data_IF_594160436369
#
_entry.id   IF_594160436369
#
_cell.length_a   1.000
_cell.length_b   1.000
_cell.length_c   1.000
_cell.angle_alpha   90.00
_cell.angle_beta   90.00
_cell.angle_gamma   90.00
#
_symmetry.space_group_name_H-M   'P 1'
#
loop_
_entity.id
_entity.type
_entity.pdbx_description
1 polymer ?
#
# COMPACT_ATOMS: atom_id res chain seq x y z
N UNK A 1 -10.42 4.16 1.67
CA UNK A 1 -9.43 2.92 1.92
C UNK A 1 -9.33 2.39 0.68
N UNK A 2 -10.80 1.64 -0.39
CA UNK A 2 -10.66 1.05 -1.05
C UNK A 2 -9.77 1.73 -2.57
N UNK A 3 -9.97 2.65 -2.54
CA UNK A 3 -9.22 3.50 -3.91
C UNK A 3 -7.69 3.29 -3.67
N UNK A 4 -7.07 3.38 -2.35
CA UNK A 4 -5.87 3.87 -2.25
C UNK A 4 -5.09 1.76 -2.26
N UNK A 5 -5.89 1.09 -1.54
CA UNK A 5 -5.64 -0.71 -2.06
C UNK A 5 -5.49 -0.64 -3.57
N UNK A 6 -6.39 0.60 -4.61
CA UNK A 6 -6.18 -0.02 -5.98
C UNK A 6 -4.79 0.94 -6.02
N UNK A 7 -4.50 1.63 -5.76
CA UNK A 7 -3.18 2.36 -5.97
C UNK A 7 -1.69 1.05 -5.81
N UNK A 8 -2.43 0.96 -4.84
CA UNK A 8 -1.03 -0.10 -3.97
C UNK A 8 -0.67 -1.35 -4.67
N UNK A 9 -1.96 -1.80 -5.31
CA UNK A 9 -2.18 -2.98 -6.14
C UNK A 9 -1.35 -2.54 -7.74
N UNK A 10 -1.38 -1.17 -8.35
CA UNK A 10 -1.07 -0.81 -9.43
C UNK A 10 0.77 -0.36 -9.20
N UNK A 11 0.91 -0.28 -8.50
CA UNK A 11 2.33 -0.10 -7.61
C UNK A 11 3.15 -1.33 -7.14
N UNK A 12 3.08 -1.84 -6.47
CA UNK A 12 3.10 -3.53 -6.20
C UNK A 12 2.94 -4.54 -7.49
N UNK A 13 2.02 -4.63 -8.11
CA UNK A 13 1.44 -5.93 -8.78
C UNK A 13 0.50 -6.97 -7.60
N UNK A 14 0.63 -7.04 -6.50
CA UNK A 14 -0.12 -7.62 -5.44
C UNK A 14 -1.56 -7.99 -5.74
N UNK A 15 -1.83 -8.87 -4.91
CA UNK A 15 -3.28 -9.07 -4.83
C UNK A 15 -4.29 -7.93 -4.27
N UNK A 16 -5.25 -7.63 -3.95
CA UNK A 16 -6.01 -7.03 -3.44
C UNK A 16 -6.41 -7.02 -2.08
N UNK A 17 -6.13 -8.42 -1.83
CA UNK A 17 -6.21 -8.90 -0.28
C UNK A 17 -4.96 -8.68 0.05
N UNK A 18 -3.63 -8.87 -0.43
CA UNK A 18 -2.29 -8.87 0.30
C UNK A 18 -1.77 -6.93 0.00
N UNK A 19 -2.43 -6.46 -0.69
CA UNK A 19 -1.80 -5.00 -0.94
C UNK A 19 -2.79 -4.57 0.44
N UNK A 20 -4.04 -4.87 0.52
CA UNK A 20 -4.82 -4.78 2.19
C UNK A 20 -4.13 -4.98 3.46
N UNK A 21 -3.62 -6.32 3.36
CA UNK A 21 -2.48 -6.44 4.66
C UNK A 21 -1.26 -5.57 4.67
N UNK A 22 -0.87 -5.56 3.59
CA UNK A 22 0.66 -4.33 3.30
C UNK A 22 0.31 -2.58 3.79
N UNK A 23 -0.96 -2.46 3.45
CA UNK A 23 -1.23 -1.13 3.94
C UNK A 23 -1.63 -1.17 5.23
N UNK A 24 -2.21 -2.15 5.69
CA UNK A 24 -2.71 -2.05 7.06
C UNK A 24 -1.17 -2.22 8.19
N UNK A 25 -0.06 -3.23 7.85
CA UNK A 25 0.92 -3.60 8.16
C UNK A 25 1.60 -2.32 8.39
N UNK A 26 2.00 -1.73 7.41
CA UNK A 26 2.62 -0.51 6.93
C UNK A 26 2.02 1.00 8.02
N UNK A 27 0.94 0.79 7.89
CA UNK A 27 -0.16 1.95 9.09
C UNK A 27 0.20 1.45 10.66
N UNK A 28 0.29 0.40 10.79
CA UNK A 28 0.34 -0.78 12.70
C UNK A 28 2.04 0.10 12.67
N UNK A 29 2.91 -0.41 12.14
CA UNK A 29 4.52 -0.32 12.12
C UNK A 29 4.80 0.95 12.20
N UNK A 30 3.60 1.75 11.61
CA UNK A 30 4.19 3.56 12.30
C UNK A 30 3.66 3.73 13.35
N UNK A 31 2.85 3.35 14.06
CA UNK A 31 1.69 3.66 15.11
C UNK A 31 0.24 4.22 14.65
N UNK A 32 -0.03 4.53 13.64
CA UNK A 32 -0.86 5.49 12.60
C UNK A 32 -2.23 4.64 12.01
N UNK A 33 -3.02 5.25 12.07
CA UNK A 33 -4.51 4.95 11.38
C UNK A 33 -4.19 4.73 9.77
N UNK A 34 -4.85 3.37 9.60
CA UNK A 34 -4.82 3.12 8.50
C UNK A 34 -5.64 3.88 6.83
N UNK A 35 -6.48 4.75 8.23
CA UNK A 35 -7.17 6.13 6.98
C UNK A 35 -6.07 7.12 7.07
N UNK A 36 -5.81 7.68 7.90
CA UNK A 36 -4.25 8.31 7.45
C UNK A 36 -3.51 8.19 6.38
N UNK A 37 -2.97 6.76 6.13
CA UNK A 37 -1.98 6.51 5.35
C UNK A 37 -2.64 5.87 3.96
N UNK A 38 -3.95 5.69 3.98
CA UNK A 38 -4.95 5.49 2.95
C UNK A 38 -4.82 7.32 2.34
N UNK A 39 -5.02 8.15 2.89
CA UNK A 39 -5.07 9.48 2.49
C UNK A 39 -3.80 10.13 1.98
N UNK A 40 -2.91 9.34 2.65
CA UNK A 40 -1.05 9.93 2.33
C UNK A 40 -0.75 8.90 0.66
N UNK A 41 -1.32 8.28 0.33
CA UNK A 41 -1.10 7.29 -0.67
C UNK A 41 -1.88 7.92 -1.92
N UNK A 42 -3.56 8.47 -1.40
CA UNK A 42 -4.16 8.72 -2.27
C UNK A 42 -3.46 10.06 -3.04
N UNK A 43 -2.77 11.08 -1.98
CA UNK A 43 -2.23 12.13 -2.07
C UNK A 43 -0.58 12.04 -2.86
N UNK A 44 -0.29 10.68 -2.99
CA UNK A 44 1.32 10.34 -3.29
C UNK A 44 2.53 11.02 -2.56
N UNK A 45 1.84 10.94 -1.14
CA UNK A 45 2.61 11.40 -0.26
C UNK A 45 3.78 10.11 0.10
N UNK A 46 2.66 8.95 -0.13
CA UNK A 46 3.54 7.85 0.37
C UNK A 46 3.59 6.80 -1.01
N UNK A 47 3.83 6.02 -1.26
CA UNK A 47 4.15 4.94 -1.85
C UNK A 47 4.90 3.62 -1.70
N UNK A 48 4.62 2.69 -2.47
CA UNK A 48 4.65 1.16 -2.37
C UNK A 48 5.47 0.11 -3.30
N UNK A 49 6.48 1.48 -3.99
CA UNK A 49 7.14 0.81 -4.88
C UNK A 49 8.25 0.41 -4.84
N UNK A 50 8.62 0.09 -3.51
CA UNK A 50 9.39 -0.91 -3.08
C UNK A 50 9.73 -2.65 -2.66
N UNK A 51 7.82 -2.39 -2.79
CA UNK A 51 7.36 -3.69 -1.89
C UNK A 51 6.86 -4.43 -3.57
N UNK A 52 7.55 -4.29 -4.44
CA UNK A 52 7.14 -4.85 -5.78
C UNK A 52 7.79 -6.16 -5.80
N UNK A 53 7.48 -7.45 -5.93
CA UNK A 53 7.99 -8.50 -6.08
C UNK A 53 9.65 -8.28 -7.12
N UNK A 54 10.80 -8.81 -6.96
CA UNK A 54 11.88 -8.86 -7.60
C UNK A 54 11.66 -9.91 -8.44
N UNK A 55 10.96 -9.14 -9.65
CA UNK A 55 10.89 -10.17 -11.34
C UNK A 55 12.08 -11.18 -11.57
N UNK A 56 11.50 -12.96 -10.86
CA UNK A 56 12.56 -13.64 -11.33
C UNK A 56 12.46 -13.67 -12.68
N UNK A 57 13.71 -13.88 -13.30
CA UNK A 57 14.14 -13.83 -14.76
C UNK A 57 14.70 -15.46 -14.52
#
# INVERSE_FOLDING_TARGET
>A
VHRAVGMVVAQTGLAPEDATALLRARAWARGGRVADLAADVLARRETFDDERPTPRV
#
